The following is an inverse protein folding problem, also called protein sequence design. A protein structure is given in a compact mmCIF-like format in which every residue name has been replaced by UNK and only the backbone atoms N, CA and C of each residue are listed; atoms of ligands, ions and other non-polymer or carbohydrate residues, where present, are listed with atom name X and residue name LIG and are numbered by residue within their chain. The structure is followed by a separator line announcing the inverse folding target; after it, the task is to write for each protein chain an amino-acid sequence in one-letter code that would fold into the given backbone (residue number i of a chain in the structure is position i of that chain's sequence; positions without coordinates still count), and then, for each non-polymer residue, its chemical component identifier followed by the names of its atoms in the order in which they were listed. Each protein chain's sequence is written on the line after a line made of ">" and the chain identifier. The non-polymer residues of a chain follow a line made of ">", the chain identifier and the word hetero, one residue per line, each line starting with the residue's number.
data_IF_986262030666
#
_entry.id   IF_986262030666
#
_cell.length_a   1.000
_cell.length_b   1.000
_cell.length_c   1.000
_cell.angle_alpha   90.00
_cell.angle_beta   90.00
_cell.angle_gamma   90.00
#
_symmetry.space_group_name_H-M   'P 1'
#
loop_
_entity.id
_entity.type
_entity.pdbx_description
1 polymer ?
#
# COMPACT_ATOMS: atom_id res chain seq x y z
N UNK A 1 12.45 -9.74 -26.31
CA UNK A 1 11.44 -9.18 -26.85
C UNK A 1 11.23 -8.68 -28.23
N UNK A 2 9.45 -8.89 -28.78
CA UNK A 2 9.64 -8.60 -30.38
C UNK A 2 9.35 -7.11 -30.26
N UNK A 3 9.52 -6.86 -31.38
CA UNK A 3 9.27 -5.36 -31.82
C UNK A 3 8.25 -4.52 -31.75
N UNK A 4 7.18 -5.51 -32.36
CA UNK A 4 5.56 -4.84 -32.37
C UNK A 4 5.34 -5.33 -31.00
N UNK A 5 5.59 -5.65 -29.80
CA UNK A 5 5.00 -5.84 -28.75
C UNK A 5 5.57 -5.11 -27.87
N UNK A 6 6.69 -4.53 -28.43
CA UNK A 6 7.59 -3.12 -27.49
C UNK A 6 6.75 -1.77 -27.57
N UNK A 7 6.39 -1.69 -29.25
CA UNK A 7 6.49 -0.22 -29.38
C UNK A 7 4.43 -0.40 -28.86
N UNK A 8 3.48 -1.29 -29.15
CA UNK A 8 2.52 -1.52 -28.53
C UNK A 8 2.97 -1.05 -27.20
N UNK A 9 3.23 -1.47 -26.10
CA UNK A 9 3.42 -0.86 -24.36
C UNK A 9 3.74 0.45 -24.33
N UNK A 10 5.03 0.65 -25.35
CA UNK A 10 5.16 2.27 -25.27
C UNK A 10 3.68 2.64 -25.76
N UNK A 11 3.15 2.89 -26.82
CA UNK A 11 1.98 3.62 -27.30
C UNK A 11 1.05 3.22 -25.92
N UNK A 12 0.70 2.00 -25.42
CA UNK A 12 0.11 2.21 -24.16
C UNK A 12 0.45 3.43 -22.93
N UNK A 13 1.79 2.95 -22.62
CA UNK A 13 2.13 4.39 -21.72
C UNK A 13 2.04 5.49 -22.19
N UNK A 14 2.39 6.05 -23.32
CA UNK A 14 1.90 7.55 -23.91
C UNK A 14 0.72 7.89 -23.79
N UNK A 15 -0.28 7.15 -24.20
CA UNK A 15 -1.48 7.26 -24.39
C UNK A 15 -2.62 7.31 -22.39
N UNK A 16 -1.98 6.14 -21.72
CA UNK A 16 -2.16 6.51 -20.37
C UNK A 16 -1.91 7.90 -19.75
N UNK A 17 -0.50 8.24 -20.17
CA UNK A 17 -0.18 9.61 -19.62
C UNK A 17 -0.74 10.47 -19.91
N UNK A 18 -0.86 10.78 -21.34
CA UNK A 18 -2.33 12.09 -21.93
C UNK A 18 -3.37 11.67 -20.86
N UNK A 19 -4.28 10.78 -21.17
CA UNK A 19 -5.42 10.54 -20.11
C UNK A 19 -5.26 11.01 -18.78
N UNK A 20 -4.24 10.70 -17.87
CA UNK A 20 -3.94 10.84 -16.60
C UNK A 20 -3.46 12.48 -16.72
N UNK A 21 -2.81 13.25 -17.22
CA UNK A 21 -2.53 14.95 -17.80
C UNK A 21 -4.18 15.22 -17.44
N UNK A 22 -4.95 14.95 -18.77
CA UNK A 22 -6.31 15.47 -18.88
C UNK A 22 -7.48 15.58 -17.74
N UNK A 23 -7.11 14.21 -17.47
CA UNK A 23 -7.77 13.93 -15.86
C UNK A 23 -7.31 14.49 -14.69
N UNK A 24 -5.74 14.92 -14.80
CA UNK A 24 -5.56 15.86 -13.50
C UNK A 24 -5.58 17.61 -14.08
N UNK A 25 -6.13 17.91 -14.87
CA UNK A 25 -6.71 19.44 -15.50
C UNK A 25 -7.68 19.40 -15.32
N UNK A 26 -8.75 18.50 -15.66
CA UNK A 26 -10.36 18.17 -15.14
C UNK A 26 -10.46 18.49 -14.05
N UNK A 27 -9.42 17.93 -12.93
CA UNK A 27 -10.11 17.72 -11.54
C UNK A 27 -9.36 19.02 -11.13
N UNK A 28 -8.22 19.59 -11.71
CA UNK A 28 -7.50 20.82 -11.30
C UNK A 28 -8.18 21.64 -11.43
N UNK A 29 -9.22 21.95 -11.92
CA UNK A 29 -10.32 23.21 -12.61
C UNK A 29 -11.48 22.89 -11.14
N UNK A 30 -11.33 22.01 -10.40
CA UNK A 30 -12.48 22.01 -9.44
C UNK A 30 -11.95 21.91 -8.15
N UNK A 31 -10.11 21.68 -8.34
CA UNK A 31 -9.59 22.35 -6.91
C UNK A 31 -9.69 23.90 -6.41
N UNK A 32 -10.26 24.74 -7.52
CA UNK A 32 -10.73 26.16 -7.23
C UNK A 32 -11.77 25.73 -6.38
N UNK A 33 -12.85 24.80 -6.44
CA UNK A 33 -14.02 24.70 -5.41
C UNK A 33 -13.83 23.84 -4.22
N UNK A 34 -12.66 23.86 -3.55
CA UNK A 34 -12.74 22.68 -2.48
C UNK A 34 -13.25 23.34 -1.49
N UNK A 35 -14.01 22.79 -0.26
CA UNK A 35 -14.58 23.16 1.04
C UNK A 35 -13.82 23.79 1.80
N UNK A 36 -14.06 24.76 2.71
CA UNK A 36 -13.29 25.62 3.58
C UNK A 36 -12.43 24.59 4.69
N UNK A 37 -13.05 23.72 4.83
CA UNK A 37 -13.39 23.00 6.29
C UNK A 37 -12.31 20.96 5.95
N UNK A 38 -11.72 20.94 4.56
CA UNK A 38 -10.78 20.14 4.58
C UNK A 38 -9.65 20.66 4.14
N UNK A 39 -8.68 19.50 4.88
CA UNK A 39 -7.21 20.37 4.74
C UNK A 39 -6.80 19.84 3.29
N UNK A 40 -5.41 20.78 2.66
CA UNK A 40 -4.95 20.62 1.31
C UNK A 40 -4.39 19.44 1.08
N UNK A 41 -3.71 18.63 1.70
CA UNK A 41 -3.52 17.48 1.72
C UNK A 41 -4.17 16.24 1.30
N UNK A 42 -5.00 16.13 2.28
CA UNK A 42 -6.21 15.09 2.07
C UNK A 42 -7.06 15.69 0.63
N UNK A 43 -7.01 16.40 0.58
CA UNK A 43 -8.21 16.67 -0.79
C UNK A 43 -7.12 16.57 -2.42
N UNK A 44 -5.75 16.67 -2.17
CA UNK A 44 -5.03 16.63 -3.20
C UNK A 44 -4.57 15.20 -3.68
N UNK A 45 -4.90 14.19 -2.29
CA UNK A 45 -4.76 12.81 -2.38
C UNK A 45 -5.93 12.28 -3.07
N UNK A 46 -6.94 12.80 -2.42
CA UNK A 46 -8.60 12.52 -3.03
C UNK A 46 -8.73 12.50 -4.64
N UNK A 47 -8.12 13.63 -5.22
CA UNK A 47 -8.19 14.06 -6.61
C UNK A 47 -7.21 13.60 -7.67
N UNK A 48 -5.64 12.96 -7.01
CA UNK A 48 -5.20 11.91 -7.56
C UNK A 48 -5.34 10.56 -7.55
N UNK A 49 -6.31 9.95 -6.50
CA UNK A 49 -7.02 8.93 -6.32
C UNK A 49 -8.11 8.74 -7.61
N UNK A 50 -9.02 9.89 -7.66
CA UNK A 50 -9.66 10.09 -8.70
C UNK A 50 -9.46 10.41 -10.20
N UNK A 51 -8.57 10.47 -10.35
CA UNK A 51 -7.37 10.69 -11.25
C UNK A 51 -6.99 9.29 -12.33
N UNK A 52 -6.74 8.78 -10.78
CA UNK A 52 -6.12 7.40 -11.49
C UNK A 52 -7.11 6.57 -11.55
N UNK A 53 -7.91 6.25 -10.72
CA UNK A 53 -9.49 5.74 -10.68
C UNK A 53 -9.85 6.14 -12.66
N UNK A 54 -9.91 6.86 -12.50
CA UNK A 54 -10.76 7.41 -14.16
C UNK A 54 -9.66 7.27 -15.35
N UNK A 55 -8.56 7.39 -15.20
CA UNK A 55 -7.52 6.56 -15.91
C UNK A 55 -7.04 5.74 -15.72
N UNK A 56 -7.51 4.08 -15.31
CA UNK A 56 -7.38 2.93 -15.25
C UNK A 56 -8.60 2.91 -15.79
N UNK A 57 -9.84 3.01 -15.68
CA UNK A 57 -11.30 2.60 -16.68
C UNK A 57 -11.13 3.39 -17.91
N UNK A 58 -10.20 4.22 -17.81
CA UNK A 58 -10.20 4.98 -19.67
C UNK A 58 -9.13 3.72 -20.57
N UNK A 59 -8.08 3.46 -19.75
CA UNK A 59 -7.40 2.43 -20.00
C UNK A 59 -7.56 1.10 -20.19
N UNK A 60 -8.35 0.82 -19.60
CA UNK A 60 -9.20 -0.29 -19.68
C UNK A 60 -9.89 -0.50 -21.10
N UNK A 61 -9.93 0.45 -21.97
CA UNK A 61 -10.93 0.25 -22.84
C UNK A 61 -10.23 0.31 -23.78
N UNK A 62 -8.49 0.79 -23.74
CA UNK A 62 -7.72 0.45 -24.83
C UNK A 62 -6.79 -0.78 -25.01
N UNK A 63 -7.37 -1.32 -23.80
CA UNK A 63 -6.47 -2.68 -23.45
C UNK A 63 -7.72 -3.94 -24.00
N UNK A 64 -8.98 -3.76 -23.85
CA UNK A 64 -9.88 -4.59 -24.08
C UNK A 64 -10.92 -4.69 -25.41
N UNK A 65 -10.90 -3.43 -26.08
CA UNK A 65 -11.45 -3.15 -27.15
C UNK A 65 -10.18 -3.42 -28.40
N UNK A 66 -11.35 -3.40 -29.50
CA UNK A 66 -10.39 -4.06 -30.87
C UNK A 66 -10.17 -2.21 -31.19
N UNK A 67 -8.78 -2.37 -31.70
CA UNK A 67 -7.92 -0.91 -32.51
C UNK A 67 -7.90 -1.49 -34.10
N UNK A 68 -8.63 -0.29 -35.01
CA UNK A 68 -7.97 -1.03 -36.42
C UNK A 68 -6.32 -0.85 -36.56
N UNK A 69 -5.78 -0.27 -35.85
CA UNK A 69 -4.28 -0.26 -35.77
C UNK A 69 -3.45 -1.66 -35.46
N UNK A 70 -4.56 -2.37 -34.44
CA UNK A 70 -3.76 -3.97 -33.80
C UNK A 70 -4.54 -4.56 -34.99
N UNK A 71 -5.05 -4.13 -36.41
CA UNK A 71 -5.73 -5.45 -37.12
C UNK A 71 -6.78 -5.98 -36.83
N UNK A 72 -8.19 -5.08 -35.72
CA UNK A 72 -9.18 -4.99 -34.87
C UNK A 72 -9.14 -6.46 -34.28
N UNK A 73 -7.83 -5.92 -33.00
CA UNK A 73 -7.79 -7.40 -32.49
C UNK A 73 -7.61 -5.87 -31.30
N UNK A 74 -8.37 -6.11 -29.94
CA UNK A 74 -7.79 -5.80 -28.80
C UNK A 74 -6.20 -5.69 -28.42
N UNK A 75 -5.88 -5.23 -27.57
CA UNK A 75 -4.19 -5.78 -26.56
C UNK A 75 -4.55 -6.65 -26.02
N UNK A 76 -5.59 -7.24 -25.15
CA UNK A 76 -5.62 -8.48 -24.83
C UNK A 76 -5.40 -9.41 -25.50
N UNK A 77 -6.18 -9.92 -26.82
CA UNK A 77 -5.66 -10.39 -27.37
C UNK A 77 -4.79 -10.35 -28.32
N UNK A 78 -3.97 -10.02 -28.18
CA UNK A 78 -2.77 -10.00 -29.06
C UNK A 78 -1.62 -10.58 -27.75
N UNK A 79 -1.60 -10.29 -26.75
CA UNK A 79 -1.31 -11.08 -24.92
C UNK A 79 -1.55 -12.17 -25.20
N UNK A 80 -3.04 -12.85 -25.01
CA UNK A 80 -3.80 -14.00 -25.28
C UNK A 80 -2.82 -15.26 -26.32
N UNK A 81 -2.28 -14.09 -27.69
CA UNK A 81 -1.64 -14.56 -28.52
C UNK A 81 0.25 -15.49 -28.39
N UNK A 82 0.09 -14.36 -27.35
CA UNK A 82 2.10 -15.02 -26.98
C UNK A 82 2.13 -16.02 -26.18
N UNK A 83 3.18 -16.47 -26.39
CA UNK A 83 3.78 -17.59 -25.75
C UNK A 83 4.32 -16.92 -24.24
N UNK A 84 4.22 -18.47 -23.33
CA UNK A 84 4.62 -17.29 -22.06
C UNK A 84 5.89 -16.78 -21.73
N UNK A 85 7.06 -17.06 -22.26
CA UNK A 85 8.34 -16.43 -22.29
C UNK A 85 7.96 -14.90 -23.19
N UNK A 86 7.25 -14.44 -24.45
CA UNK A 86 7.31 -13.30 -25.21
C UNK A 86 6.09 -12.70 -23.62
N UNK A 87 5.22 -12.99 -23.09
CA UNK A 87 4.78 -12.34 -21.86
C UNK A 87 5.01 -12.33 -21.11
N UNK A 88 6.34 -12.78 -20.23
CA UNK A 88 6.91 -12.67 -19.42
C UNK A 88 8.21 -11.72 -19.29
N UNK A 89 8.77 -11.69 -20.88
CA UNK A 89 9.13 -10.48 -21.22
C UNK A 89 8.71 -9.35 -21.56
N UNK A 90 7.49 -9.44 -22.00
CA UNK A 90 7.11 -8.05 -22.17
C UNK A 90 6.76 -7.81 -20.66
N UNK A 91 6.32 -8.53 -18.84
CA UNK A 91 5.71 -8.17 -18.14
C UNK A 91 7.29 -7.36 -17.35
N UNK A 92 8.73 -7.94 -17.59
CA UNK A 92 9.34 -7.24 -17.49
C UNK A 92 10.25 -5.96 -17.76
N UNK A 93 9.91 -6.07 -19.16
CA UNK A 93 9.85 -4.64 -19.92
C UNK A 93 8.99 -3.57 -19.46
N UNK A 94 7.80 -3.92 -19.04
CA UNK A 94 6.70 -2.87 -18.68
C UNK A 94 7.10 -2.77 -17.19
N UNK A 95 8.08 -3.29 -16.67
CA UNK A 95 8.18 -3.10 -14.74
C UNK A 95 9.19 -2.22 -15.36
N UNK A 96 9.97 -2.07 -15.81
CA UNK A 96 11.64 -1.34 -16.12
C UNK A 96 11.23 0.10 -17.13
N UNK A 97 10.56 -0.27 -17.90
CA UNK A 97 10.45 0.88 -19.26
C UNK A 97 9.19 2.19 -18.91
N UNK A 98 7.93 1.56 -18.40
CA UNK A 98 6.59 2.11 -18.05
C UNK A 98 6.82 2.94 -16.69
N UNK A 99 6.23 3.84 -17.28
CA UNK A 99 5.57 5.10 -15.93
C UNK A 99 4.71 4.32 -14.89
N UNK A 100 3.52 3.55 -16.12
CA UNK A 100 1.99 3.10 -15.03
C UNK A 100 2.49 2.10 -14.67
N UNK A 101 3.43 1.26 -15.16
CA UNK A 101 3.66 -0.40 -14.82
C UNK A 101 2.91 -1.16 -15.73
N UNK A 102 2.82 -2.33 -15.39
CA UNK A 102 1.96 -3.46 -16.81
C UNK A 102 0.93 -3.18 -17.13
N UNK A 103 0.38 -2.94 -17.91
CA UNK A 103 -0.79 -3.19 -18.34
C UNK A 103 -2.14 -4.76 -17.89
N UNK A 104 -3.17 -4.63 -17.77
CA UNK A 104 -3.55 -5.57 -16.82
C UNK A 104 -3.99 -6.44 -17.85
N UNK A 105 -4.38 -6.49 -19.00
CA UNK A 105 -4.41 -7.20 -19.77
C UNK A 105 -3.43 -8.15 -20.12
N UNK A 106 -2.61 -7.71 -19.39
CA UNK A 106 -0.86 -8.41 -19.91
C UNK A 106 -0.98 -9.38 -18.29
N UNK A 107 -1.05 -8.74 -17.27
CA UNK A 107 -1.30 -9.39 -15.67
C UNK A 107 -2.17 -10.70 -16.17
N UNK A 108 -3.69 -10.13 -16.49
CA UNK A 108 -4.11 -11.20 -17.01
C UNK A 108 -3.83 -12.49 -17.67
N UNK A 109 -3.66 -12.35 -18.68
CA UNK A 109 -3.13 -12.83 -19.82
C UNK A 109 -2.21 -13.70 -19.25
N UNK A 110 -0.90 -13.40 -18.25
CA UNK A 110 -0.14 -14.26 -17.51
C UNK A 110 -0.81 -14.90 -16.27
N UNK A 111 -1.98 -14.43 -15.58
CA UNK A 111 -2.73 -15.27 -14.65
C UNK A 111 -3.31 -16.28 -15.26
N UNK A 112 -3.56 -16.45 -16.52
CA UNK A 112 -4.55 -17.65 -16.92
C UNK A 112 -3.31 -19.04 -17.47
N UNK A 113 -1.90 -18.76 -17.74
CA UNK A 113 -1.20 -19.62 -17.54
C UNK A 113 -1.10 -21.35 -16.48
N UNK A 114 -0.44 -21.97 -16.91
CA UNK A 114 -0.43 -23.08 -15.77
C UNK A 114 0.13 -22.30 -14.34
N UNK A 115 -0.28 -22.51 -13.33
CA UNK A 115 0.08 -22.18 -12.29
C UNK A 115 0.94 -22.36 -11.39
N UNK A 116 2.09 -23.58 -12.04
CA UNK A 116 3.23 -24.00 -11.03
C UNK A 116 4.12 -23.26 -12.36
N UNK A 117 3.80 -22.95 -13.50
CA UNK A 117 4.58 -22.09 -14.02
C UNK A 117 4.84 -20.57 -13.59
N UNK A 118 3.81 -20.44 -13.47
CA UNK A 118 3.91 -19.16 -13.11
C UNK A 118 3.89 -18.24 -11.82
N UNK A 119 4.39 -19.24 -10.80
CA UNK A 119 4.72 -19.45 -9.47
C UNK A 119 6.12 -19.77 -9.41
N UNK A 120 6.40 -20.39 -10.61
CA UNK A 120 8.00 -21.04 -10.52
C UNK A 120 9.03 -19.46 -11.11
N UNK A 121 8.26 -18.76 -12.07
CA UNK A 121 8.55 -17.42 -12.66
C UNK A 121 8.67 -16.57 -11.46
N UNK A 122 7.35 -16.08 -11.26
CA UNK A 122 7.05 -15.22 -10.05
C UNK A 122 8.03 -15.31 -8.65
N UNK A 123 8.32 -16.47 -8.21
CA UNK A 123 9.45 -16.62 -7.01
C UNK A 123 10.54 -16.50 -7.40
N UNK A 124 11.31 -17.03 -8.51
CA UNK A 124 12.51 -16.53 -9.24
C UNK A 124 12.77 -15.15 -9.09
N UNK A 125 11.83 -14.37 -9.90
CA UNK A 125 12.01 -12.76 -9.81
C UNK A 125 11.99 -12.12 -8.67
N UNK A 126 10.97 -12.71 -7.64
CA UNK A 126 10.58 -11.74 -6.26
C UNK A 126 12.44 -12.16 -5.55
N UNK A 127 12.58 -13.69 -5.85
CA UNK A 127 14.27 -13.86 -5.34
C UNK A 127 15.43 -13.39 -5.68
N UNK A 128 15.01 -12.86 -7.06
CA UNK A 128 16.73 -12.73 -7.13
C UNK A 128 16.81 -10.91 -7.54
N UNK A 129 15.77 -10.35 -7.66
CA UNK A 129 15.36 -8.92 -7.81
C UNK A 129 15.99 -8.15 -6.81
N UNK A 130 16.41 -6.65 -6.33
CA UNK A 130 17.21 -6.66 -5.47
C UNK A 130 15.70 -5.85 -4.55
N UNK A 131 15.68 -6.20 -2.81
CA UNK A 131 15.22 -5.11 -2.20
C UNK A 131 15.68 -4.17 -1.27
N UNK A 132 16.82 -3.90 -1.60
CA UNK A 132 17.45 -2.76 -1.15
C UNK A 132 18.67 -2.22 -2.17
N UNK A 133 19.64 -1.08 -1.74
CA UNK A 133 20.29 -0.82 -2.71
C UNK A 133 21.50 -1.71 -2.66
N UNK A 134 21.67 -2.07 -1.21
CA UNK A 134 22.73 -3.33 -1.06
C UNK A 134 23.01 -4.17 -1.96
N UNK A 135 21.49 -4.64 -2.31
CA UNK A 135 21.34 -5.91 -3.02
C UNK A 135 21.84 -5.92 -4.66
N UNK A 136 21.94 -4.59 -5.12
CA UNK A 136 22.11 -4.47 -6.58
C UNK A 136 23.85 -4.85 -6.60
N UNK A 137 23.45 -5.32 -8.14
CA UNK A 137 24.91 -6.24 -8.23
C UNK A 137 24.91 -5.34 -9.81
N UNK A 138 24.35 -4.09 -10.06
CA UNK A 138 24.76 -3.26 -11.68
C UNK A 138 24.54 -1.65 -10.68
N UNK A 139 25.44 -1.02 -10.29
CA UNK A 139 25.52 -0.06 -10.57
C UNK A 139 25.00 1.28 -11.38
N UNK A 140 24.94 0.73 -12.41
CA UNK A 140 24.24 1.89 -13.48
C UNK A 140 22.54 1.29 -13.40
N UNK A 141 21.71 0.69 -12.29
CA UNK A 141 20.72 0.20 -12.25
C UNK A 141 20.08 0.89 -11.06
N UNK A 142 19.19 1.89 -11.53
CA UNK A 142 18.38 2.00 -10.24
C UNK A 142 17.82 1.00 -9.30
N UNK A 143 17.50 1.18 -8.16
CA UNK A 143 16.86 0.11 -6.95
C UNK A 143 15.56 0.13 -7.41
N UNK A 144 14.97 0.92 -7.49
CA UNK A 144 13.65 1.32 -7.36
C UNK A 144 13.20 1.05 -9.00
N UNK A 145 14.01 1.01 -10.24
CA UNK A 145 13.55 -0.03 -10.98
C UNK A 145 13.25 -1.51 -10.99
N UNK A 146 14.68 -2.08 -10.45
CA UNK A 146 14.72 -3.15 -9.87
C UNK A 146 13.66 -3.90 -9.24
N UNK A 147 13.20 -3.29 -8.26
CA UNK A 147 12.11 -3.82 -7.45
C UNK A 147 10.93 -4.06 -8.09
N UNK A 148 10.12 -2.91 -8.79
CA UNK A 148 9.11 -2.78 -9.91
C UNK A 148 9.49 -4.03 -10.32
N UNK A 149 10.04 -5.08 -11.10
CA UNK A 149 9.62 -6.34 -11.22
C UNK A 149 9.24 -7.12 -9.99
N UNK A 150 9.17 -7.32 -8.56
CA UNK A 150 8.99 -7.51 -7.16
C UNK A 150 7.42 -7.24 -7.59
N UNK A 151 6.68 -6.00 -7.76
CA UNK A 151 5.85 -5.52 -7.76
C UNK A 151 5.01 -6.32 -9.16
N UNK A 152 5.57 -6.06 -10.45
CA UNK A 152 4.84 -6.94 -11.07
C UNK A 152 4.38 -8.31 -11.45
N UNK A 153 5.11 -8.66 -10.44
CA UNK A 153 4.78 -10.24 -10.18
C UNK A 153 3.47 -10.66 -8.81
N UNK A 154 3.54 -8.91 -8.30
CA UNK A 154 2.73 -9.00 -6.95
C UNK A 154 1.38 -9.07 -7.48
N UNK A 155 1.39 -8.29 -8.88
CA UNK A 155 -0.30 -8.22 -9.43
C UNK A 155 -0.18 -9.41 -9.98
N UNK A 156 0.69 -9.84 -11.04
CA UNK A 156 -0.02 -11.32 -10.95
C UNK A 156 -0.50 -12.55 -10.43
N UNK A 157 0.18 -12.46 -9.01
CA UNK A 157 0.13 -13.71 -7.64
C UNK A 157 -1.29 -12.94 -7.18
N UNK A 158 -1.74 -11.72 -7.13
CA UNK A 158 -2.91 -11.20 -6.67
C UNK A 158 -3.94 -11.70 -7.70
N UNK A 159 -3.61 -11.65 -9.09
CA UNK A 159 -4.88 -11.44 -10.23
C UNK A 159 -5.39 -13.22 -10.05
N UNK A 160 -4.19 -13.50 -10.14
CA UNK A 160 -4.29 -15.29 -9.75
C UNK A 160 -4.84 -15.66 -8.52
N UNK A 161 -5.09 -15.09 -7.13
CA UNK A 161 -5.56 -15.20 -6.19
C UNK A 161 -4.26 -16.57 -5.29
N UNK A 162 -3.31 -15.99 -5.46
CA UNK A 162 -2.38 -16.78 -5.07
C UNK A 162 -1.19 -16.63 -3.88
N UNK A 163 -1.63 -17.11 -3.11
CA UNK A 163 -0.79 -16.47 -1.64
C UNK A 163 0.55 -16.58 -1.06
N UNK A 164 1.03 -17.57 -2.22
CA UNK A 164 1.83 -19.11 -1.65
C UNK A 164 3.22 -18.16 -1.40
N UNK A 165 3.61 -16.97 -1.55
CA UNK A 165 5.24 -16.05 -1.09
C UNK A 165 4.86 -15.89 -0.07
N UNK A 166 3.44 -14.88 0.65
CA UNK A 166 3.26 -14.36 1.96
C UNK A 166 4.24 -14.43 3.09
N UNK A 167 4.75 -15.57 3.57
CA UNK A 167 5.65 -15.68 4.28
C UNK A 167 6.87 -15.45 4.28
N UNK A 168 7.40 -15.82 2.32
CA UNK A 168 8.77 -15.60 1.76
C UNK A 168 8.64 -14.52 2.19
N UNK A 169 8.22 -13.30 1.74
CA UNK A 169 7.72 -11.76 1.49
C UNK A 169 8.34 -11.11 2.70
N UNK A 170 7.49 -11.33 3.48
CA UNK A 170 7.28 -11.17 5.09
C UNK A 170 8.83 -11.30 5.52
N UNK A 171 9.46 -12.65 5.52
CA UNK A 171 10.74 -12.99 6.28
C UNK A 171 11.77 -12.31 5.82
N UNK A 172 11.66 -11.99 4.30
CA UNK A 172 12.78 -11.50 3.63
C UNK A 172 12.76 -10.16 3.71
N UNK A 173 11.28 -9.26 3.74
CA UNK A 173 11.00 -7.86 4.52
C UNK A 173 11.93 -7.53 5.64
N UNK A 174 11.59 -8.10 6.70
CA UNK A 174 11.56 -8.30 8.06
C UNK A 174 12.72 -8.37 8.35
N UNK A 175 14.25 -9.02 7.13
CA UNK A 175 15.70 -9.15 7.80
C UNK A 175 15.85 -7.81 7.36
N UNK A 176 15.40 -6.76 6.91
CA UNK A 176 16.03 -5.27 6.36
C UNK A 176 16.59 -4.56 7.87
N UNK A 177 17.10 -3.96 8.29
CA UNK A 177 16.72 -3.27 9.53
C UNK A 177 15.99 -1.61 8.77
N UNK A 178 16.07 -1.56 7.84
CA UNK A 178 15.49 0.00 7.09
C UNK A 178 15.22 -0.09 5.52
N UNK A 179 13.87 -0.24 5.01
CA UNK A 179 13.23 -0.28 3.76
C UNK A 179 12.74 0.79 3.26
N UNK A 180 12.94 1.32 1.71
CA UNK A 180 12.36 2.23 1.39
C UNK A 180 10.35 2.58 1.37
N UNK A 181 9.76 3.62 1.28
CA UNK A 181 8.83 3.57 2.17
C UNK A 181 7.82 2.66 0.87
N UNK A 182 7.73 3.07 -0.66
CA UNK A 182 7.17 2.74 -1.50
C UNK A 182 7.50 0.74 -1.62
N UNK A 183 8.46 0.64 -0.92
CA UNK A 183 9.02 -1.00 -1.05
C UNK A 183 7.94 -1.96 0.45
N UNK A 184 7.36 -1.09 0.97
CA UNK A 184 7.06 -1.49 2.28
C UNK A 184 5.27 -1.52 1.73
N UNK A 185 5.17 -0.12 0.75
CA UNK A 185 3.59 0.00 0.13
C UNK A 185 3.23 -1.23 -0.55
N UNK A 186 4.07 -1.85 -1.28
CA UNK A 186 3.99 -2.66 -2.39
C UNK A 186 4.54 -4.05 -1.74
N UNK A 187 4.97 -3.94 -0.63
CA UNK A 187 4.38 -5.42 -0.25
C UNK A 187 3.30 -5.96 0.97
N UNK A 188 2.72 -4.57 1.18
CA UNK A 188 1.51 -4.55 1.80
C UNK A 188 0.87 -4.76 0.95
N UNK A 189 0.55 -4.42 -0.47
CA UNK A 189 -0.30 -4.26 -1.16
C UNK A 189 -0.62 -6.04 -1.57
N UNK A 190 0.15 -6.74 -1.50
CA UNK A 190 -0.11 -8.01 -1.75
C UNK A 190 -0.61 -9.01 -0.67
N UNK A 191 -0.28 -8.66 0.77
CA UNK A 191 -0.29 -8.90 1.90
C UNK A 191 -1.48 -9.13 2.08
N UNK A 192 -2.16 -8.08 1.84
CA UNK A 192 -3.59 -7.28 2.16
C UNK A 192 -4.45 -7.94 1.28
N UNK A 193 -3.93 -8.21 0.16
CA UNK A 193 -4.57 -9.46 -0.91
C UNK A 193 -5.36 -10.45 -0.22
N UNK A 194 -4.67 -10.86 0.60
CA UNK A 194 -4.91 -12.14 1.16
C UNK A 194 -4.96 -12.06 2.29
N UNK A 195 -5.99 -11.33 3.41
CA UNK A 195 -6.45 -11.33 4.44
C UNK A 195 -6.49 -12.41 5.57
N UNK A 196 -7.12 -13.58 4.90
CA UNK A 196 -6.78 -14.99 6.05
C UNK A 196 -6.19 -15.78 5.82
N UNK A 197 -4.91 -15.60 4.90
CA UNK A 197 -3.44 -16.03 5.03
C UNK A 197 -2.67 -15.44 5.86
N UNK A 198 -2.87 -14.10 5.62
CA UNK A 198 -1.53 -13.03 6.30
C UNK A 198 -1.89 -12.89 7.46
N UNK A 199 -3.34 -12.50 7.94
CA UNK A 199 -3.51 -12.35 9.07
C UNK A 199 -2.65 -13.10 10.61
N UNK A 200 -2.94 -14.59 10.47
CA UNK A 200 -2.24 -14.92 11.52
C UNK A 200 -0.20 -15.18 11.38
N UNK A 201 0.01 -14.48 9.93
CA UNK A 201 1.66 -14.73 9.92
C UNK A 201 1.62 -13.11 11.00
N UNK A 202 0.90 -12.32 10.27
CA UNK A 202 1.70 -10.92 10.57
C UNK A 202 1.04 -10.88 12.29
N UNK A 203 -0.05 -11.15 12.38
CA UNK A 203 0.12 -12.08 14.63
C UNK A 203 1.36 -12.48 14.83
N UNK A 204 1.54 -13.24 14.47
CA UNK A 204 2.40 -14.26 14.73
C UNK A 204 4.01 -13.60 14.94
N UNK A 205 4.23 -12.94 13.55
CA UNK A 205 5.60 -11.47 13.68
C UNK A 205 5.29 -10.79 14.73
N UNK A 206 4.20 -10.10 15.20
CA UNK A 206 4.16 -9.42 16.45
C UNK A 206 4.22 -9.66 17.80
N UNK A 207 3.63 -10.85 17.57
CA UNK A 207 3.34 -11.41 19.06
C UNK A 207 4.57 -12.16 19.61
N UNK A 208 5.69 -12.69 18.34
CA UNK A 208 6.91 -12.82 18.69
C UNK A 208 8.28 -11.92 19.07
N UNK A 209 7.66 -10.93 18.54
CA UNK A 209 8.55 -9.58 18.55
C UNK A 209 8.80 -8.35 19.62
N UNK A 210 7.65 -9.02 20.27
CA UNK A 210 6.85 -7.47 21.42
C UNK A 210 8.01 -6.88 22.05
N UNK A 211 9.23 -7.63 22.74
CA UNK A 211 9.85 -7.16 23.40
C UNK A 211 11.37 -6.46 22.25
N UNK A 212 11.14 -6.20 21.15
CA UNK A 212 12.03 -5.63 19.95
C UNK A 212 11.99 -4.17 20.16
N UNK A 213 10.59 -3.50 21.19
CA UNK A 213 10.25 -2.48 20.83
C UNK A 213 9.13 -2.04 19.50
N UNK A 214 8.84 -3.20 18.25
CA UNK A 214 8.24 -3.07 17.54
C UNK A 214 8.65 -1.63 16.91
N UNK A 215 9.57 -1.80 16.16
CA UNK A 215 10.57 -0.71 15.32
C UNK A 215 10.63 -1.17 13.78
N UNK A 216 11.38 0.09 13.48
CA UNK A 216 11.40 0.01 11.71
C UNK A 216 10.34 -0.73 11.27
N UNK A 217 10.74 -2.23 10.08
CA UNK A 217 9.71 -3.35 9.18
C UNK A 217 8.59 -3.69 10.51
N UNK A 218 9.19 -3.86 11.24
CA UNK A 218 7.70 -3.83 12.37
C UNK A 218 6.35 -2.99 12.56
N UNK A 219 6.65 -1.51 12.12
CA UNK A 219 5.44 -0.83 12.63
C UNK A 219 4.91 -0.93 11.11
N UNK A 220 5.52 -1.17 10.13
CA UNK A 220 4.72 -1.79 8.91
C UNK A 220 3.54 -2.90 9.36
N UNK A 221 3.94 -3.93 9.64
CA UNK A 221 3.29 -5.02 9.68
C UNK A 221 2.40 -4.52 10.79
N UNK A 222 2.49 -3.81 11.95
CA UNK A 222 1.29 -3.38 12.58
C UNK A 222 0.79 -2.21 11.64
N UNK A 223 0.91 -2.16 10.52
CA UNK A 223 0.07 -0.98 9.67
C UNK A 223 -0.77 -1.96 8.65
N UNK A 224 -0.21 -3.33 8.53
CA UNK A 224 -0.85 -4.17 7.23
C UNK A 224 -1.34 -5.01 7.93
N UNK A 225 -1.56 -5.45 8.98
CA UNK A 225 -2.89 -5.70 9.99
C UNK A 225 -3.63 -4.92 10.36
N UNK A 226 -3.65 -3.12 10.38
CA UNK A 226 -4.37 -2.43 10.49
C UNK A 226 -5.41 -2.05 9.31
N UNK A 227 -4.74 -2.76 7.89
CA UNK A 227 -5.67 -2.46 7.14
C UNK A 227 -6.04 -3.54 6.85
N UNK A 228 -5.99 -4.80 6.97
CA UNK A 228 -6.20 -5.72 6.85
C UNK A 228 -7.96 -5.73 7.67
N UNK A 229 -7.50 -5.38 9.27
CA UNK A 229 -8.49 -5.09 10.52
C UNK A 229 -9.52 -4.35 9.73
N UNK A 230 -9.28 -3.12 9.04
CA UNK A 230 -10.56 -1.92 8.62
C UNK A 230 -11.59 -3.04 7.96
N UNK A 231 -11.57 -3.70 6.88
CA UNK A 231 -12.67 -4.37 6.07
C UNK A 231 -13.10 -5.76 6.79
N UNK A 232 -11.80 -6.47 7.70
CA UNK A 232 -11.72 -7.84 8.32
C UNK A 232 -11.72 -7.63 9.52
N UNK A 233 -12.82 -7.21 10.62
CA UNK A 233 -12.69 -6.72 11.96
C UNK A 233 -12.49 -8.48 12.90
N UNK A 234 -11.54 -8.91 13.36
CA UNK A 234 -11.24 -9.91 14.12
C UNK A 234 -11.13 -9.84 15.74
N UNK A 235 -11.36 -10.19 16.70
CA UNK A 235 -11.05 -10.18 17.77
C UNK A 235 -9.53 -10.13 18.73
N UNK A 236 -8.76 -11.38 17.74
CA UNK A 236 -7.58 -11.51 17.43
C UNK A 236 -6.86 -10.38 17.13
N UNK A 237 -7.20 -9.54 15.51
CA UNK A 237 -6.26 -8.45 15.15
C UNK A 237 -6.70 -7.20 16.49
N UNK A 238 -7.52 -6.98 16.96
CA UNK A 238 -7.60 -6.07 17.88
C UNK A 238 -6.82 -5.84 19.23
N UNK A 239 -6.99 -7.11 19.45
CA UNK A 239 -5.93 -7.61 21.02
C UNK A 239 -4.43 -7.64 20.13
N UNK A 240 -4.02 -8.58 19.24
CA UNK A 240 -2.90 -7.46 18.67
C UNK A 240 -2.35 -6.44 18.52
N UNK A 241 -2.78 -5.67 18.11
CA UNK A 241 -3.33 -3.80 17.80
C UNK A 241 -3.50 -3.45 19.36
N UNK A 242 -3.76 -3.81 20.32
CA UNK A 242 -3.65 -3.48 21.55
C UNK A 242 -2.72 -4.04 22.51
N UNK A 243 -1.96 -5.19 22.13
CA UNK A 243 -0.60 -5.62 22.01
C UNK A 243 0.39 -4.53 21.76
N UNK A 244 0.35 -4.22 20.15
CA UNK A 244 1.34 -3.47 20.00
C UNK A 244 1.97 -2.36 20.79
N UNK A 245 0.63 -1.47 21.00
CA UNK A 245 0.10 0.06 21.70
C UNK A 245 1.27 -0.32 23.02
N UNK A 246 1.08 -1.56 23.38
CA UNK A 246 2.36 -1.95 24.80
C UNK A 246 3.91 -1.61 24.98
N UNK A 247 3.84 -2.06 23.63
CA UNK A 247 5.08 -2.58 23.67
C UNK A 247 6.33 -1.76 22.27
N UNK A 248 5.48 -0.88 21.48
CA UNK A 248 5.91 -0.24 20.48
C UNK A 248 6.40 0.95 20.96
N UNK A 249 7.83 1.66 20.72
CA UNK A 249 8.73 2.65 21.34
C UNK A 249 8.05 3.45 20.90
N UNK A 250 7.33 4.20 19.71
CA UNK A 250 6.90 4.91 19.06
C UNK A 250 5.37 4.90 19.51
N UNK A 251 4.69 5.17 20.33
CA UNK A 251 2.95 5.10 20.64
C UNK A 251 2.24 5.94 19.90
N UNK A 252 2.62 7.01 19.21
CA UNK A 252 1.87 7.73 17.95
C UNK A 252 1.35 6.80 17.09
N UNK A 253 2.41 6.07 16.27
CA UNK A 253 1.42 5.04 15.33
C UNK A 253 0.97 3.55 15.94
N UNK A 254 0.84 3.43 17.18
CA UNK A 254 0.01 2.33 17.51
C UNK A 254 -1.24 3.01 17.62
N UNK A 255 -1.39 4.49 18.36
CA UNK A 255 -2.75 5.15 18.58
C UNK A 255 -3.37 5.08 16.73
N UNK A 256 -2.71 5.51 16.38
CA UNK A 256 -3.26 5.96 14.63
C UNK A 256 -3.71 4.38 14.23
N UNK A 257 -2.82 3.31 14.42
CA UNK A 257 -3.24 2.42 13.95
C UNK A 257 -4.55 2.00 14.61
N UNK A 258 -4.87 1.83 15.89
CA UNK A 258 -6.16 1.69 16.73
C UNK A 258 -7.50 2.49 16.01
N UNK A 259 -6.79 3.76 16.04
CA UNK A 259 -7.92 4.94 15.67
C UNK A 259 -8.47 4.44 14.54
N UNK A 260 -7.62 4.03 13.39
CA UNK A 260 -7.90 3.56 12.20
C UNK A 260 -8.66 2.21 11.49
N UNK A 261 -8.56 1.30 13.16
CA UNK A 261 -9.12 0.22 12.97
C UNK A 261 -10.71 0.45 13.40
N UNK A 262 -10.59 1.63 14.00
CA UNK A 262 -12.14 2.06 14.50
C UNK A 262 -12.87 1.10 15.53
N UNK A 263 -12.21 0.63 16.23
CA UNK A 263 -13.27 0.08 17.29
C UNK A 263 -12.80 0.94 18.89
N UNK A 264 -14.20 1.10 19.35
CA UNK A 264 -14.76 2.28 19.94
C UNK A 264 -14.00 1.67 21.35
N UNK A 265 -13.60 0.36 21.76
CA UNK A 265 -13.21 0.12 22.76
C UNK A 265 -11.61 1.14 23.46
N UNK A 266 -10.24 1.47 22.18
CA UNK A 266 -9.39 2.12 22.09
C UNK A 266 -9.71 3.16 22.67
N UNK A 267 -10.73 3.60 22.98
CA UNK A 267 -11.24 5.33 23.69
C UNK A 267 -11.53 5.40 25.21
N UNK A 268 -11.49 4.32 25.84
CA UNK A 268 -11.26 3.51 26.86
C UNK A 268 -9.98 3.50 27.71
N UNK A 269 -9.33 2.63 26.43
CA UNK A 269 -7.56 2.30 26.49
C UNK A 269 -6.84 3.82 26.64
N UNK A 270 -7.29 4.62 25.96
CA UNK A 270 -6.45 5.81 25.65
C UNK A 270 -6.49 7.13 27.05
N UNK A 271 -8.06 7.12 26.73
CA UNK A 271 -8.73 7.53 28.65
C UNK A 271 -7.32 7.21 29.69
N UNK A 272 -7.21 5.88 29.39
CA UNK A 272 -7.02 5.26 30.91
C UNK A 272 -5.76 5.21 31.14
N UNK A 273 -4.93 5.60 29.39
CA UNK A 273 -3.43 5.29 29.66
C UNK A 273 -2.83 6.78 29.97
N UNK A 274 -4.08 8.08 29.63
CA UNK A 274 -3.54 9.90 29.65
C UNK A 274 -3.56 9.90 31.25
N UNK A 275 -4.31 9.53 31.60
CA UNK A 275 -4.67 9.51 33.55
C UNK A 275 -3.98 8.87 34.19
N UNK A 276 -3.43 7.77 33.59
CA UNK A 276 -2.16 7.13 34.43
C UNK A 276 -0.77 8.01 34.16
N UNK A 277 -0.87 8.60 32.72
CA UNK A 277 0.75 8.88 32.50
C UNK A 277 0.77 10.78 32.70
N UNK A 278 0.09 11.25 33.04
CA UNK A 278 -0.44 13.00 33.05
C UNK A 278 1.00 13.00 33.14
N UNK A 279 1.77 12.82 34.07
CA UNK A 279 3.25 13.88 34.20
C UNK A 279 4.35 13.44 33.63
N UNK A 280 4.13 11.98 32.64
CA UNK A 280 5.55 11.38 31.72
C UNK A 280 5.20 11.39 30.42
N UNK A 281 3.73 11.75 29.92
CA UNK A 281 2.96 11.70 28.52
C UNK A 281 3.94 12.72 27.91
N UNK A 282 3.69 12.67 26.50
CA UNK A 282 4.74 13.86 25.55
C UNK A 282 3.55 14.49 24.61
N UNK A 283 3.99 15.43 24.52
CA UNK A 283 2.70 16.47 24.21
C UNK A 283 2.39 16.11 23.09
N UNK A 284 2.89 15.59 21.96
CA UNK A 284 2.47 15.02 20.48
C UNK A 284 1.61 13.66 20.86
N UNK A 285 2.20 12.90 21.85
CA UNK A 285 1.34 11.49 21.54
C UNK A 285 0.04 11.88 22.40
N UNK A 286 0.11 13.11 23.62
CA UNK A 286 -1.43 13.00 24.23
C UNK A 286 -2.44 13.97 23.17
N UNK A 287 -1.96 14.75 22.20
CA UNK A 287 -2.58 15.54 21.26
C UNK A 287 -3.12 14.49 19.87
N UNK A 288 -2.68 13.80 19.56
CA UNK A 288 -2.56 12.41 19.00
C UNK A 288 -3.80 11.51 19.90
N UNK A 289 -3.80 10.70 20.28
CA UNK A 289 -4.93 10.17 21.45
C UNK A 289 -5.80 11.20 21.65
N UNK A 290 -6.47 12.33 21.62
CA UNK A 290 -7.32 12.94 21.83
C UNK A 290 -7.68 13.35 20.41
N UNK A 291 -7.01 12.92 19.50
CA UNK A 291 -7.23 13.34 17.79
C UNK A 291 -8.08 11.69 17.57
N UNK A 292 -7.20 10.99 18.25
CA UNK A 292 -8.42 9.30 17.95
C UNK A 292 -9.49 9.16 18.62
N UNK A 293 -9.20 9.69 19.78
CA UNK A 293 -11.01 9.24 20.72
C UNK A 293 -11.93 10.41 20.38
N UNK A 294 -11.87 11.50 19.79
CA UNK A 294 -12.36 12.14 18.91
C UNK A 294 -12.95 11.21 17.74
N UNK A 295 -12.09 10.83 16.58
CA UNK A 295 -11.91 10.53 15.52
C UNK A 295 -13.29 8.82 16.02
N UNK A 296 -12.89 8.46 17.11
CA UNK A 296 -13.43 7.01 17.47
C UNK A 296 -14.97 7.33 18.18
N UNK A 297 -15.38 8.62 17.90
CA UNK A 297 -16.76 8.97 18.42
C UNK A 297 -16.89 9.53 20.17
N UNK A 298 -15.54 9.32 20.89
CA UNK A 298 -15.79 9.24 22.24
C UNK A 298 -15.51 11.27 22.94
N UNK A 299 -16.16 11.20 23.61
CA UNK A 299 -15.95 12.42 24.38
C UNK A 299 -14.85 12.84 25.08
N UNK A 300 -14.04 13.83 25.30
CA UNK A 300 -12.90 14.48 25.75
C UNK A 300 -12.96 15.53 26.53
N UNK A 301 -13.89 15.77 26.76
CA UNK A 301 -14.45 17.16 27.80
C UNK A 301 -13.87 16.67 29.74
N UNK A 302 -13.82 15.27 29.87
CA UNK A 302 -13.36 14.77 30.91
C UNK A 302 -11.68 14.46 31.05
N UNK A 303 -11.59 15.10 30.32
CA UNK A 303 -9.44 14.61 30.01
C UNK A 303 -9.03 16.16 30.41
N UNK A 304 -8.47 15.91 31.44
CA UNK A 304 -7.55 17.21 32.20
C UNK A 304 -6.56 17.24 31.36
N UNK A 305 -6.07 18.45 30.47
CA UNK A 305 -4.75 18.58 29.93
C UNK A 305 -3.79 18.90 30.44
N UNK A 306 -2.81 18.44 30.64
CA UNK A 306 -1.61 18.37 31.35
C UNK A 306 -0.45 20.00 31.11
N UNK A 307 -0.60 19.84 30.06
CA UNK A 307 0.29 21.36 29.38
C UNK A 307 -0.51 22.72 29.40
N UNK A 308 -1.38 22.71 30.00
CA UNK A 308 -2.26 24.07 30.01
C UNK A 308 -3.14 25.03 29.12
N UNK A 309 -3.12 24.25 27.62
CA UNK A 309 -3.10 24.99 26.13
C UNK A 309 -4.40 24.73 26.13
N UNK A 310 -5.51 24.27 26.80
CA UNK A 310 -6.85 24.85 27.23
C UNK A 310 -7.76 26.21 27.60
N UNK A 311 -7.01 25.96 28.61
CA UNK A 311 -6.90 27.64 29.29
C UNK A 311 -6.55 28.58 28.63
N UNK A 312 -5.52 28.47 28.08
CA UNK A 312 -4.45 29.55 27.21
C UNK A 312 -5.34 29.85 25.70
N UNK A 313 -6.42 28.88 25.51
CA UNK A 313 -7.29 29.36 24.08
C UNK A 313 -8.19 30.01 24.77
N UNK A 314 -8.97 29.76 26.04
CA UNK A 314 -10.05 30.82 26.55
C UNK A 314 -9.67 31.85 26.55
N UNK A 315 -8.49 31.95 27.69
CA UNK A 315 -7.90 33.22 27.85
C UNK A 315 -7.95 34.52 26.67
N UNK A 316 -8.10 34.10 25.61
CA UNK A 316 -7.75 34.83 24.51
C UNK A 316 -9.05 35.16 23.40
N UNK A 317 -10.22 34.78 24.10
CA UNK A 317 -11.82 35.03 23.24
C UNK A 317 -11.81 35.60 24.30
#
# INVERSE_FOLDING_TARGET
>A
MREDIKELLKRYDEIGALILEQKLDEFGDQLDQKPDDVDDATYEEYIQRLAKEETEEATAKLENEPDEKLGNKSMRQIFDELSFDEKTEALEYSALNMDRGAPQSLVESIATEPADMVRDYCGKVIGECAWTEDELTDDNVLFEMQFQKAIACFSVLTKMKEPCFIQAVLDRYLSYGQTREFVAESIAGYVEAFPEVSEPFLISILESNADSGLEGPYEDVVIMLTEIGKEHKTEEIYQTLRHAFRYMTNKIYAVICLADYGDDRAVAMFKNYINRNQKTIERDLFYEMMSAIQHLGGDISDIQDPFGDFQKKQAKK
#
